data_IF_244835878834
#
_entry.id   IF_244835878834
#
_cell.length_a   1.000
_cell.length_b   1.000
_cell.length_c   1.000
_cell.angle_alpha   90.00
_cell.angle_beta   90.00
_cell.angle_gamma   90.00
#
_symmetry.space_group_name_H-M   'P 1'
#
loop_
_entity.id
_entity.type
_entity.pdbx_description
1 polymer ?
#
# COMPACT_ATOMS: atom_id res chain seq x y z
N UNK A 1 12.82 10.99 12.40
CA UNK A 1 12.33 10.07 12.98
C UNK A 1 12.74 8.89 12.49
N UNK A 2 12.60 7.43 13.82
CA UNK A 2 13.05 6.25 13.13
C UNK A 2 12.17 5.97 12.59
N UNK A 3 11.56 5.70 11.60
CA UNK A 3 10.54 5.12 11.05
C UNK A 3 10.26 3.47 10.83
N UNK A 4 9.31 2.96 11.38
CA UNK A 4 9.20 1.57 11.34
C UNK A 4 10.12 0.98 10.20
N UNK A 5 10.98 0.22 10.60
CA UNK A 5 12.04 -0.49 9.76
C UNK A 5 10.79 -1.45 9.14
N UNK A 6 10.58 -1.57 7.86
CA UNK A 6 9.86 -2.29 7.03
C UNK A 6 10.25 -3.90 6.72
N UNK A 7 10.03 -5.10 7.18
CA UNK A 7 10.71 -6.35 7.69
C UNK A 7 9.70 -6.94 6.66
N UNK A 8 9.93 -7.47 5.45
CA UNK A 8 9.54 -8.31 4.23
C UNK A 8 10.07 -9.28 5.09
N UNK A 9 8.81 -10.34 5.11
CA UNK A 9 9.17 -11.81 5.77
C UNK A 9 8.61 -12.54 4.18
N UNK A 10 10.14 -13.42 3.84
CA UNK A 10 9.67 -14.36 2.80
C UNK A 10 8.55 -15.28 2.46
N UNK A 11 7.55 -15.32 1.60
CA UNK A 11 6.06 -15.39 1.69
C UNK A 11 4.81 -14.82 2.41
N UNK A 12 5.11 -13.69 2.65
CA UNK A 12 4.25 -12.98 3.14
C UNK A 12 3.71 -12.10 1.67
N UNK A 13 2.32 -12.28 2.08
CA UNK A 13 1.09 -10.98 1.25
C UNK A 13 0.85 -9.47 1.86
N UNK A 14 1.28 -8.82 1.12
CA UNK A 14 1.80 -7.21 1.40
C UNK A 14 0.95 -6.52 0.89
N UNK A 15 0.28 -5.64 1.57
CA UNK A 15 -0.56 -4.22 1.41
C UNK A 15 0.44 -2.80 1.29
N UNK A 16 0.73 -2.84 0.17
CA UNK A 16 1.27 -1.17 0.09
C UNK A 16 0.49 -0.48 -0.19
N UNK A 17 0.47 0.84 0.77
CA UNK A 17 -0.21 1.88 0.73
C UNK A 17 0.87 3.48 0.07
N UNK A 18 0.43 3.88 -0.79
CA UNK A 18 1.58 5.12 -1.02
C UNK A 18 0.81 6.79 -1.16
N UNK A 19 0.89 7.35 -0.03
CA UNK A 19 -0.27 8.98 -0.44
C UNK A 19 0.99 9.89 -0.93
N UNK A 20 0.08 10.48 -1.58
CA UNK A 20 0.63 12.17 -2.15
C UNK A 20 1.29 12.97 -1.24
N UNK A 21 2.09 14.02 -1.29
CA UNK A 21 2.50 14.70 -0.56
C UNK A 21 1.38 15.77 -0.04
N UNK A 22 0.95 16.00 1.34
CA UNK A 22 -0.37 17.05 1.71
C UNK A 22 -1.24 16.30 1.15
N UNK A 23 -1.67 15.13 0.86
CA UNK A 23 -2.99 14.28 0.37
C UNK A 23 -3.24 15.38 -1.26
N UNK A 24 -2.35 16.40 -1.57
CA UNK A 24 -2.66 16.66 -2.58
C UNK A 24 -2.80 15.53 -3.99
N UNK A 25 -4.08 15.72 -5.04
CA UNK A 25 -4.18 15.05 -6.30
C UNK A 25 -3.42 15.14 -7.53
N UNK A 26 -2.26 14.74 -7.03
CA UNK A 26 -0.81 14.62 -7.91
C UNK A 26 -1.28 13.43 -9.07
N UNK A 27 -2.27 12.65 -8.69
CA UNK A 27 -2.46 11.57 -10.03
C UNK A 27 -3.71 11.72 -10.20
N UNK A 28 -4.44 13.06 -10.74
CA UNK A 28 -5.78 13.54 -10.94
C UNK A 28 -6.14 13.17 -11.96
N UNK A 29 -5.06 13.41 -13.12
CA UNK A 29 -5.04 12.80 -14.61
C UNK A 29 -4.67 11.74 -15.02
N UNK A 30 -5.21 10.82 -16.18
CA UNK A 30 -5.52 9.74 -16.31
C UNK A 30 -4.19 9.43 -16.83
N UNK A 31 -3.36 10.31 -17.63
CA UNK A 31 -2.05 10.13 -18.14
C UNK A 31 -0.78 9.90 -17.20
N UNK A 32 -1.31 10.22 -15.78
CA UNK A 32 -0.14 10.50 -14.38
C UNK A 32 -0.42 8.84 -13.81
N UNK A 33 -1.92 8.46 -14.07
CA UNK A 33 -2.31 6.95 -13.19
C UNK A 33 -1.55 5.94 -14.50
N UNK A 34 -1.91 6.35 -15.83
CA UNK A 34 -0.90 5.31 -16.97
C UNK A 34 0.56 5.18 -16.44
N UNK A 35 1.25 6.18 -16.21
CA UNK A 35 2.61 6.60 -16.51
C UNK A 35 2.88 5.42 -14.88
N UNK A 36 2.34 5.74 -14.01
CA UNK A 36 2.44 5.24 -12.26
C UNK A 36 2.32 3.65 -13.10
N UNK A 37 1.14 2.81 -13.29
CA UNK A 37 0.97 1.41 -14.14
C UNK A 37 1.76 0.94 -15.12
N UNK A 38 2.28 2.30 -15.72
CA UNK A 38 3.95 2.17 -16.93
C UNK A 38 4.69 1.34 -15.91
N UNK A 39 5.22 2.08 -14.44
CA UNK A 39 6.23 1.92 -13.80
C UNK A 39 6.28 0.46 -12.69
N UNK A 40 5.03 0.63 -12.64
CA UNK A 40 4.44 -0.87 -12.24
C UNK A 40 4.69 -2.01 -12.82
N UNK A 41 4.43 -2.38 -14.22
CA UNK A 41 4.95 -2.98 -15.26
C UNK A 41 6.49 -3.31 -15.60
N UNK A 42 7.30 -2.20 -15.38
CA UNK A 42 8.87 -2.02 -15.11
C UNK A 42 9.66 -2.52 -13.97
N UNK A 43 8.55 -2.48 -12.97
CA UNK A 43 8.84 -2.80 -11.34
C UNK A 43 8.72 -4.08 -11.58
N UNK A 44 7.86 -5.58 -11.90
CA UNK A 44 7.64 -6.46 -12.66
C UNK A 44 8.15 -7.42 -12.92
N UNK A 45 8.92 -6.76 -14.37
CA UNK A 45 9.67 -6.71 -15.43
C UNK A 45 11.08 -7.17 -14.75
N UNK A 46 11.52 -5.93 -14.23
CA UNK A 46 13.25 -6.07 -14.09
C UNK A 46 13.29 -6.84 -12.33
N UNK A 47 12.46 -6.51 -11.43
CA UNK A 47 12.62 -7.11 -10.26
C UNK A 47 12.03 -8.61 -9.54
N UNK A 48 10.74 -9.34 -10.81
CA UNK A 48 10.04 -10.11 -10.48
C UNK A 48 9.16 -9.75 -9.06
N UNK A 49 8.51 -8.52 -9.23
CA UNK A 49 7.61 -8.50 -8.32
C UNK A 49 5.95 -9.26 -8.97
N UNK A 50 5.83 -9.86 -7.74
CA UNK A 50 4.52 -10.79 -8.17
C UNK A 50 3.50 -9.88 -7.64
N UNK A 51 2.44 -9.50 -8.66
CA UNK A 51 1.68 -8.43 -7.85
C UNK A 51 0.04 -9.35 -7.95
N UNK A 52 -0.53 -9.25 -7.26
CA UNK A 52 -2.25 -9.70 -6.80
C UNK A 52 -3.20 -9.04 -7.25
N UNK A 53 -3.25 -7.12 -6.59
CA UNK A 53 -4.25 -6.12 -7.45
C UNK A 53 -3.36 -5.31 -7.01
N UNK A 54 -3.93 -3.97 -7.57
CA UNK A 54 -3.78 -2.63 -7.37
C UNK A 54 -4.74 -1.44 -7.59
N UNK A 55 -5.06 -0.52 -6.93
CA UNK A 55 -5.84 0.43 -7.36
C UNK A 55 -5.10 1.89 -7.29
N UNK A 56 -5.06 2.32 -8.38
CA UNK A 56 -4.57 3.81 -8.32
C UNK A 56 -5.76 5.23 -8.44
N UNK A 57 -5.21 5.97 -7.33
CA UNK A 57 -6.23 7.13 -6.88
C UNK A 57 -5.76 8.66 -7.36
N UNK A 58 -6.81 9.39 -7.10
CA UNK A 58 -5.95 10.92 -7.63
C UNK A 58 -5.18 10.91 -6.91
N UNK A 59 -5.07 10.48 -5.75
CA UNK A 59 -4.08 10.98 -4.61
C UNK A 59 -2.98 9.93 -3.67
N UNK A 60 -3.52 8.75 -4.05
CA UNK A 60 -2.71 7.58 -3.50
C UNK A 60 -3.03 5.87 -4.19
N UNK A 61 -2.29 5.38 -3.93
CA UNK A 61 -1.89 3.93 -4.42
C UNK A 61 -2.18 3.16 -3.27
N UNK A 62 -2.91 1.80 -3.73
CA UNK A 62 -3.26 0.72 -3.01
C UNK A 62 -2.54 -0.38 -4.11
N UNK A 63 -1.42 -1.21 -3.66
CA UNK A 63 -1.02 -2.30 -4.36
C UNK A 63 -0.48 -3.64 -3.14
N UNK A 64 -1.01 -4.89 -3.74
CA UNK A 64 -1.13 -5.93 -3.30
C UNK A 64 -0.19 -6.98 -4.03
N UNK A 65 1.04 -7.19 -3.27
CA UNK A 65 1.85 -8.33 -3.80
C UNK A 65 2.12 -9.34 -2.49
N UNK A 66 3.13 -10.65 -3.33
CA UNK A 66 3.32 -11.00 -2.24
C UNK A 66 4.98 -10.94 -2.62
N UNK A 67 5.64 -11.26 -1.37
CA UNK A 67 7.05 -11.58 -1.50
C UNK A 67 7.72 -12.84 -1.96
N UNK A 68 8.19 -12.59 -2.56
CA UNK A 68 8.52 -14.61 -3.39
C UNK A 68 10.30 -14.83 -2.70
N UNK A 69 10.26 -14.01 -1.43
CA UNK A 69 11.63 -14.31 -1.09
C UNK A 69 12.86 -13.58 -1.77
N UNK A 70 13.17 -13.07 -3.04
CA UNK A 70 13.63 -12.31 -3.51
C UNK A 70 14.17 -11.52 -2.75
N UNK A 71 15.74 -10.94 -2.50
CA UNK A 71 16.51 -10.21 -1.60
C UNK A 71 15.93 -8.95 -2.41
N UNK A 72 15.32 -7.79 -1.64
CA UNK A 72 14.51 -6.60 -1.78
C UNK A 72 13.59 -6.13 -2.99
N UNK A 73 13.11 -7.21 -3.83
CA UNK A 73 12.11 -7.19 -4.81
C UNK A 73 11.21 -6.28 -4.52
N UNK A 74 10.28 -5.99 -3.52
CA UNK A 74 10.00 -5.38 -2.67
C UNK A 74 10.01 -3.76 -2.53
N UNK A 75 11.12 -3.18 -1.87
CA UNK A 75 11.87 -2.38 -1.48
C UNK A 75 12.27 -1.55 -3.09
N UNK A 76 12.75 -2.42 -3.74
CA UNK A 76 13.67 -2.45 -5.35
C UNK A 76 12.41 -1.74 -6.16
N UNK A 77 11.60 -2.58 -6.21
CA UNK A 77 9.95 -1.89 -6.71
C UNK A 77 9.66 -0.60 -6.52
N UNK A 78 9.49 -0.69 -5.23
CA UNK A 78 8.84 0.99 -4.86
C UNK A 78 9.76 1.47 -4.93
N UNK A 79 11.12 1.61 -4.58
CA UNK A 79 11.81 3.02 -5.05
C UNK A 79 11.93 3.21 -6.55
N UNK A 80 11.93 1.79 -7.58
CA UNK A 80 11.77 2.86 -9.26
C UNK A 80 10.73 3.07 -9.43
N UNK A 81 9.44 2.98 -8.60
CA UNK A 81 8.00 3.36 -9.39
C UNK A 81 7.84 4.79 -8.88
N UNK A 82 8.12 4.86 -7.30
CA UNK A 82 8.07 6.10 -6.17
C UNK A 82 8.96 6.71 -7.13
N UNK A 83 9.93 6.74 -7.19
CA UNK A 83 11.01 7.62 -7.78
C UNK A 83 11.02 8.33 -9.71
N UNK A 84 10.72 7.34 -10.13
CA UNK A 84 10.14 7.68 -11.55
C UNK A 84 9.49 8.12 -11.46
N UNK A 85 7.78 7.89 -10.97
CA UNK A 85 6.36 8.87 -11.20
C UNK A 85 6.64 9.84 -10.47
N UNK A 86 7.38 10.51 -9.21
CA UNK A 86 8.22 11.32 -9.05
C UNK A 86 8.65 12.44 -9.86
N UNK A 87 9.62 11.78 -10.23
CA UNK A 87 10.94 12.78 -11.26
C UNK A 87 9.77 13.14 -12.70
N UNK A 88 9.42 12.54 -12.92
CA UNK A 88 8.44 12.74 -14.40
C UNK A 88 7.53 14.05 -14.23
N UNK A 89 6.26 13.21 -12.90
CA UNK A 89 5.56 14.42 -13.02
C UNK A 89 6.29 15.88 -12.38
N UNK A 90 7.19 16.16 -11.84
CA UNK A 90 7.34 16.92 -11.43
C UNK A 90 8.60 17.99 -12.44
N UNK A 91 8.86 17.19 -13.48
CA UNK A 91 9.53 17.64 -14.87
C UNK A 91 8.70 17.80 -15.89
N UNK A 92 7.48 17.18 -15.65
CA UNK A 92 6.29 17.70 -16.88
C UNK A 92 5.30 18.51 -16.53
N UNK A 93 5.01 18.74 -15.31
CA UNK A 93 4.65 20.31 -14.26
C UNK A 93 5.62 21.39 -13.95
N UNK A 94 7.01 21.26 -14.04
CA UNK A 94 7.45 22.57 -14.08
C UNK A 94 7.61 22.35 -12.36
N UNK A 95 7.83 21.28 -11.78
CA UNK A 95 7.27 21.42 -10.07
C UNK A 95 8.57 21.04 -9.18
N UNK A 96 8.86 21.93 -8.10
CA UNK A 96 10.03 21.14 -6.77
C UNK A 96 9.21 20.82 -5.50
N UNK A 97 10.01 19.82 -5.25
CA UNK A 97 9.48 19.29 -4.07
C UNK A 97 8.84 18.03 -3.83
N UNK A 98 8.45 17.47 -2.72
CA UNK A 98 8.12 15.49 -2.76
C UNK A 98 6.53 16.18 -3.67
N UNK A 99 6.42 14.74 -3.89
CA UNK A 99 5.39 13.69 -4.95
C UNK A 99 4.72 13.10 -3.72
N UNK A 100 5.71 12.64 -2.72
CA UNK A 100 4.70 11.67 -1.96
C UNK A 100 4.98 11.94 -0.32
N UNK A 101 3.99 12.16 0.00
CA UNK A 101 4.04 12.24 1.24
C UNK A 101 4.91 11.79 1.99
N UNK A 102 5.32 10.86 2.50
CA UNK A 102 6.23 9.70 3.58
C UNK A 102 6.81 8.76 2.07
N UNK A 103 7.72 7.91 2.87
CA UNK A 103 7.60 6.35 2.54
C UNK A 103 6.54 5.64 2.31
N UNK A 104 6.47 4.99 1.77
CA UNK A 104 4.86 3.61 2.05
C UNK A 104 4.43 2.89 2.83
N UNK A 105 3.93 2.84 3.13
CA UNK A 105 2.90 2.21 4.50
C UNK A 105 3.07 0.95 3.63
N UNK A 106 3.31 -0.55 4.54
CA UNK A 106 3.31 -1.99 4.18
C UNK A 106 2.31 -2.43 5.46
N UNK A 107 1.71 -3.66 5.16
CA UNK A 107 0.53 -4.09 5.88
C UNK A 107 0.68 -5.55 5.71
N UNK A 108 1.58 -6.13 6.58
CA UNK A 108 1.55 -7.80 5.92
C UNK A 108 -0.47 -8.20 6.32
N UNK A 109 -0.38 -9.14 5.08
CA UNK A 109 -2.02 -9.68 5.22
C UNK A 109 -1.51 -11.51 5.09
N UNK A 110 -2.39 -12.33 5.96
CA UNK A 110 -2.54 -13.25 6.03
C UNK A 110 -3.69 -14.06 4.36
N UNK A 111 -3.14 -15.37 4.35
CA UNK A 111 -4.10 -16.12 2.85
C UNK A 111 -5.58 -16.02 3.09
N UNK A 112 -5.98 -16.94 2.41
CA UNK A 112 -7.21 -16.98 2.69
C UNK A 112 -8.37 -15.83 2.56
N UNK A 113 -8.94 -16.37 3.74
CA UNK A 113 -10.27 -15.03 3.83
C UNK A 113 -9.75 -13.50 3.84
N UNK A 114 -8.29 -13.33 4.47
CA UNK A 114 -7.95 -12.08 4.97
C UNK A 114 -7.80 -11.47 3.60
N UNK A 115 -7.03 -12.15 2.59
CA UNK A 115 -6.59 -12.02 1.30
C UNK A 115 -7.98 -11.32 0.24
N UNK A 116 -8.83 -11.78 0.31
CA UNK A 116 -10.36 -12.16 0.12
C UNK A 116 -10.77 -10.40 0.36
N UNK A 117 -10.48 -10.31 1.68
CA UNK A 117 -11.19 -9.17 1.78
C UNK A 117 -10.37 -8.38 1.69
N UNK A 118 -8.91 -8.17 1.81
CA UNK A 118 -8.47 -6.86 1.05
C UNK A 118 -8.21 -6.51 -0.05
N UNK A 119 -8.68 -7.39 -0.78
CA UNK A 119 -8.63 -7.58 -2.53
C UNK A 119 -10.08 -6.55 -2.63
N UNK A 120 -11.56 -6.97 -1.80
CA UNK A 120 -12.30 -6.25 -1.78
C UNK A 120 -12.22 -4.87 -1.59
N UNK A 121 -11.19 -4.79 -0.54
CA UNK A 121 -11.26 -3.21 -0.02
C UNK A 121 -10.52 -2.80 -0.82
N UNK A 122 -9.50 -2.81 -1.96
CA UNK A 122 -8.71 -2.66 -3.16
C UNK A 122 -9.54 -1.89 -3.56
N UNK A 123 -10.54 -2.34 -4.42
CA UNK A 123 -11.25 -2.66 -5.44
C UNK A 123 -12.63 -1.97 -5.44
N UNK A 124 -13.04 -1.65 -3.79
CA UNK A 124 -14.06 -0.89 -3.56
C UNK A 124 -13.29 0.75 -2.96
N UNK A 125 -12.50 1.11 -3.57
CA UNK A 125 -12.00 2.24 -2.75
C UNK A 125 -12.12 3.07 -3.53
N UNK A 126 -12.79 3.08 -4.73
CA UNK A 126 -13.10 4.35 -5.29
C UNK A 126 -14.37 4.77 -5.23
N UNK A 127 -15.29 3.36 -4.99
CA UNK A 127 -16.39 3.17 -4.56
C UNK A 127 -17.13 4.12 -3.15
N UNK A 128 -15.94 3.46 -2.32
CA UNK A 128 -15.95 4.28 -0.80
C UNK A 128 -15.71 5.44 -1.14
N UNK A 129 -15.28 6.36 -2.03
CA UNK A 129 -14.59 7.46 -2.30
C UNK A 129 -15.86 8.29 -2.86
N UNK A 130 -16.77 7.61 -3.15
CA UNK A 130 -17.88 8.29 -4.12
C UNK A 130 -17.39 8.79 -5.43
N UNK A 131 -16.60 8.34 -5.96
CA UNK A 131 -16.17 8.60 -7.29
C UNK A 131 -16.32 8.08 -8.35
N UNK A 132 -17.39 6.57 -7.95
CA UNK A 132 -17.86 5.77 -9.03
C UNK A 132 -18.62 4.61 -7.99
N UNK A 133 -19.53 4.63 -8.73
CA UNK A 133 -20.89 3.28 -7.99
C UNK A 133 -20.23 2.00 -8.06
N UNK A 134 -19.39 1.69 -9.11
CA UNK A 134 -19.34 0.26 -9.18
C UNK A 134 -17.20 -0.17 -9.88
N UNK A 135 -16.76 -0.74 -9.17
CA UNK A 135 -15.43 -0.62 -9.16
C UNK A 135 -14.90 -0.98 -11.15
N UNK A 136 -15.89 -1.38 -12.04
CA UNK A 136 -15.82 -1.58 -13.23
C UNK A 136 -15.21 -0.14 -13.59
N UNK A 137 -16.27 0.81 -13.41
CA UNK A 137 -16.28 2.19 -13.91
C UNK A 137 -14.85 2.80 -13.80
N UNK A 138 -13.79 2.38 -12.82
CA UNK A 138 -12.69 2.83 -12.23
C UNK A 138 -11.79 1.91 -13.40
N UNK A 139 -11.19 2.44 -14.52
CA UNK A 139 -9.96 1.68 -15.27
C UNK A 139 -8.70 1.56 -14.81
N UNK A 140 -8.65 2.31 -13.91
CA UNK A 140 -7.17 2.33 -13.05
C UNK A 140 -6.87 1.18 -12.03
N UNK A 141 -7.55 0.03 -11.98
CA UNK A 141 -7.43 -0.72 -10.93
C UNK A 141 -7.32 -2.29 -11.27
N UNK A 142 -6.80 -3.23 -10.65
CA UNK A 142 -6.75 -5.09 -11.05
C UNK A 142 -7.73 -5.52 -11.23
N UNK A 143 -9.29 -5.22 -10.61
CA UNK A 143 -10.47 -5.87 -10.95
C UNK A 143 -10.64 -5.98 -12.41
N UNK A 144 -10.56 -4.60 -13.07
CA UNK A 144 -11.05 -4.56 -14.38
C UNK A 144 -9.66 -5.44 -15.41
N UNK A 145 -8.69 -5.63 -14.60
CA UNK A 145 -7.17 -6.65 -15.44
C UNK A 145 -8.26 -8.00 -14.81
N UNK A 146 -8.54 -8.19 -14.14
CA UNK A 146 -8.99 -9.76 -13.41
C UNK A 146 -9.92 -10.06 -13.90
N UNK A 147 -11.21 -9.45 -14.05
CA UNK A 147 -12.14 -9.55 -14.84
C UNK A 147 -11.90 -9.48 -16.79
N UNK A 148 -10.63 -8.65 -17.02
CA UNK A 148 -10.77 -8.70 -18.60
C UNK A 148 -9.13 -8.80 -18.56
N UNK A 149 -8.49 -10.22 -18.33
CA UNK A 149 -7.17 -10.41 -18.47
C UNK A 149 -6.22 -9.53 -19.73
N UNK A 150 -4.97 -8.73 -19.73
CA UNK A 150 -4.24 -8.15 -20.96
C UNK A 150 -4.22 -9.53 -21.43
N UNK A 151 -3.45 -9.55 -22.65
CA UNK A 151 -2.54 -10.72 -23.76
C UNK A 151 -1.21 -10.15 -23.40
N UNK A 152 -1.16 -8.29 -23.57
CA UNK A 152 0.30 -7.69 -23.66
C UNK A 152 0.15 -6.46 -22.38
N UNK A 153 1.57 -6.85 -21.64
CA UNK A 153 1.62 -5.83 -20.49
C UNK A 153 0.79 -5.83 -19.33
N UNK A 154 0.72 -7.21 -18.96
CA UNK A 154 -0.34 -7.72 -17.80
C UNK A 154 0.40 -7.50 -16.68
N UNK A 155 -0.06 -6.95 -15.60
CA UNK A 155 0.22 -6.58 -14.28
C UNK A 155 0.21 -7.36 -13.28
N UNK A 156 -0.50 -7.85 -13.37
CA UNK A 156 -1.47 -9.34 -12.21
C UNK A 156 -0.88 -10.35 -12.72
N UNK A 157 -0.74 -11.32 -11.38
CA UNK A 157 0.36 -12.39 -11.40
C UNK A 157 -1.13 -13.63 -11.21
N UNK A 158 -1.34 -13.77 -11.97
CA UNK A 158 -2.59 -15.04 -11.78
C UNK A 158 -2.32 -15.84 -11.41
N UNK A 159 -1.16 -16.79 -11.92
CA UNK A 159 -0.77 -17.65 -11.31
C UNK A 159 -0.97 -18.34 -9.75
N UNK A 160 0.08 -17.21 -9.17
CA UNK A 160 0.21 -17.13 -7.93
C UNK A 160 -1.29 -16.42 -7.28
N UNK A 161 -1.90 -15.56 -7.69
CA UNK A 161 -3.28 -15.05 -7.07
C UNK A 161 -4.24 -16.60 -7.15
N UNK A 162 -4.53 -17.18 -7.93
CA UNK A 162 -5.09 -18.29 -8.76
C UNK A 162 -4.67 -19.50 -7.43
N UNK A 163 -3.82 -19.23 -7.28
CA UNK A 163 -2.79 -21.01 -6.17
C UNK A 163 -3.31 -20.31 -4.41
N UNK A 164 -2.79 -19.14 -4.35
CA UNK A 164 -3.57 -18.17 -2.98
C UNK A 164 -4.56 -18.18 -2.32
N UNK A 165 -5.87 -18.12 -3.25
CA UNK A 165 -6.92 -18.48 -3.39
C UNK A 165 -8.28 -19.95 -3.32
N UNK A 166 -6.99 -20.72 -3.75
CA UNK A 166 -7.04 -22.32 -4.21
C UNK A 166 -8.28 -22.35 -4.91
N UNK A 167 -8.54 -21.65 -6.11
CA UNK A 167 -9.25 -21.47 -7.49
C UNK A 167 -8.75 -22.34 -8.58
N UNK A 168 -9.84 -22.93 -9.19
CA UNK A 168 -9.34 -23.94 -10.31
C UNK A 168 -9.03 -23.26 -11.48
N UNK A 169 -8.99 -22.31 -11.48
CA UNK A 169 -8.85 -21.79 -12.99
C UNK A 169 -9.05 -19.90 -12.78
N UNK A 170 -8.67 -19.22 -13.74
CA UNK A 170 -9.02 -18.29 -13.75
C UNK A 170 -10.65 -17.53 -13.97
N UNK A 171 -11.53 -18.20 -14.38
CA UNK A 171 -12.82 -17.78 -14.71
C UNK A 171 -13.45 -18.25 -13.37
N UNK A 172 -13.42 -19.21 -12.73
CA UNK A 172 -13.48 -19.41 -11.14
C UNK A 172 -12.84 -17.85 -10.29
N UNK A 173 -11.96 -17.84 -10.61
CA UNK A 173 -11.22 -16.45 -9.54
C UNK A 173 -12.38 -14.99 -10.36
N UNK A 174 -12.82 -15.14 -11.68
CA UNK A 174 -13.54 -13.80 -11.73
C UNK A 174 -14.86 -13.82 -11.26
N UNK A 175 -15.59 -14.90 -11.46
CA UNK A 175 -16.73 -15.19 -10.82
C UNK A 175 -16.97 -15.22 -9.44
N UNK A 176 -15.79 -15.42 -8.55
CA UNK A 176 -15.82 -14.98 -7.37
C UNK A 176 -15.53 -13.84 -6.85
N UNK A 177 -14.44 -13.15 -7.72
CA UNK A 177 -14.84 -11.81 -7.28
C UNK A 177 -15.65 -10.70 -7.63
N UNK A 178 -16.61 -11.03 -8.92
CA UNK A 178 -17.86 -10.70 -8.84
C UNK A 178 -18.50 -10.46 -8.02
N UNK A 179 -18.83 -11.88 -7.70
CA UNK A 179 -19.83 -11.95 -6.29
C UNK A 179 -19.27 -11.74 -5.40
N UNK A 180 -18.13 -11.43 -4.52
CA UNK A 180 -17.56 -10.43 -3.42
C UNK A 180 -18.24 -9.11 -3.62
N UNK A 181 -17.68 -8.91 -4.69
CA UNK A 181 -17.95 -7.08 -4.65
C UNK A 181 -19.88 -6.78 -4.87
N UNK A 182 -20.35 -7.81 -5.72
CA UNK A 182 -21.96 -7.59 -5.42
C UNK A 182 -22.93 -7.55 -4.16
N UNK A 183 -21.89 -8.35 -3.08
CA UNK A 183 -22.25 -8.53 -1.65
C UNK A 183 -21.39 -7.46 -1.10
N UNK A 184 -20.41 -6.94 -1.59
CA UNK A 184 -20.13 -5.59 -0.40
C UNK A 184 -20.57 -4.78 -1.21
N UNK A 185 -21.21 -4.28 -2.37
CA UNK A 185 -22.12 -3.05 -2.86
C UNK A 185 -23.49 -3.07 -2.31
N UNK A 186 -24.26 -4.79 -1.97
CA UNK A 186 -25.26 -4.83 -1.27
C UNK A 186 -25.70 -4.19 0.26
N UNK A 187 -24.25 -4.68 0.78
CA UNK A 187 -24.32 -4.75 2.31
C UNK A 187 -24.41 -3.10 2.40
N UNK A 188 -24.02 -2.44 1.34
CA UNK A 188 -23.78 -0.65 1.75
C UNK A 188 -22.54 -0.12 2.80
N UNK A 189 -21.72 -1.11 3.42
CA UNK A 189 -20.94 -1.26 3.97
C UNK A 189 -19.83 -0.05 3.60
N UNK A 190 -19.58 0.87 3.33
CA UNK A 190 -18.64 1.67 2.60
C UNK A 190 -17.59 2.70 3.90
N UNK A 191 -18.02 2.23 4.82
CA UNK A 191 -16.98 3.05 5.79
C UNK A 191 -15.42 2.13 5.50
N UNK A 192 -14.27 3.23 5.85
CA UNK A 192 -13.30 2.99 6.18
C UNK A 192 -12.64 2.38 6.76
N UNK A 193 -11.97 1.05 6.68
CA UNK A 193 -11.59 0.09 7.38
C UNK A 193 -9.94 0.52 7.93
N UNK A 194 -9.43 1.29 8.86
CA UNK A 194 -8.26 1.46 8.83
C UNK A 194 -7.10 0.19 9.16
N UNK A 195 -7.29 -1.16 9.41
CA UNK A 195 -7.02 -2.26 9.81
C UNK A 195 -5.82 -2.21 8.09
N UNK A 196 -6.09 -2.14 7.27
CA UNK A 196 -5.52 -2.02 6.04
C UNK A 196 -4.50 -1.36 5.36
N UNK A 197 -3.96 -0.18 6.50
CA UNK A 197 -3.91 1.27 5.93
C UNK A 197 -2.85 1.64 6.98
N UNK A 198 -3.47 1.03 8.15
CA UNK A 198 -2.70 1.77 9.35
C UNK A 198 -2.08 0.30 10.30
N UNK A 199 -2.14 -0.78 10.18
CA UNK A 199 -1.47 -2.11 10.94
C UNK A 199 -0.70 -1.89 10.28
N UNK A 200 0.41 -3.21 11.12
CA UNK A 200 1.31 -3.83 10.56
C UNK A 200 1.51 -5.07 9.61
N UNK A 201 0.45 -5.79 10.35
CA UNK A 201 -0.22 -7.54 9.86
C UNK A 201 -1.67 -7.25 10.44
N UNK A 202 -2.29 -8.00 9.26
CA UNK A 202 -3.91 -8.62 9.92
C UNK A 202 -3.84 -9.82 9.09
N UNK A 203 -4.59 -10.62 10.05
CA UNK A 203 -5.25 -11.97 9.92
C UNK A 203 -5.57 -12.74 11.30
N UNK A 204 -5.39 -13.91 11.12
CA UNK A 204 -5.57 -14.75 12.52
C UNK A 204 -4.75 -14.86 13.45
N UNK A 205 -5.43 -14.91 14.97
CA UNK A 205 -4.43 -14.63 16.23
C UNK A 205 -2.75 -15.50 16.05
N UNK A 206 -3.22 -16.39 15.44
CA UNK A 206 -1.33 -17.30 15.26
C UNK A 206 -0.83 -16.21 14.14
N UNK A 207 -1.45 -16.17 13.05
CA UNK A 207 -0.39 -15.29 12.33
C UNK A 207 0.10 -14.01 12.43
N UNK A 208 -1.01 -13.28 13.11
CA UNK A 208 -0.02 -11.95 14.17
C UNK A 208 0.94 -12.08 15.33
N UNK A 209 0.83 -13.41 15.58
CA UNK A 209 1.70 -13.87 16.77
C UNK A 209 2.93 -14.04 15.77
N UNK A 210 2.74 -14.98 15.11
CA UNK A 210 4.15 -15.54 14.49
C UNK A 210 4.57 -14.24 13.79
N UNK A 211 3.87 -13.38 13.30
CA UNK A 211 4.59 -11.86 12.46
C UNK A 211 4.95 -11.22 13.95
N UNK A 212 5.08 -11.06 15.03
CA UNK A 212 5.36 -10.39 16.08
C UNK A 212 6.78 -11.02 16.42
N UNK A 213 7.34 -12.41 16.72
CA UNK A 213 7.92 -13.00 17.07
C UNK A 213 8.96 -12.98 15.71
N UNK A 214 8.56 -13.13 14.56
CA UNK A 214 9.29 -13.04 13.04
C UNK A 214 9.86 -11.84 13.50
N UNK A 215 9.18 -10.46 14.03
CA UNK A 215 9.93 -9.11 13.70
C UNK A 215 10.93 -9.24 15.75
N UNK A 216 10.62 -9.79 16.06
CA UNK A 216 11.10 -9.89 17.34
C UNK A 216 11.92 -8.46 18.33
N UNK A 217 13.03 -8.04 18.46
CA UNK A 217 12.93 -6.87 18.81
C UNK A 217 12.49 -5.65 18.43
N UNK A 218 12.04 -5.66 17.35
CA UNK A 218 11.62 -4.81 16.60
C UNK A 218 9.87 -4.94 16.65
N UNK A 219 9.10 -5.41 17.25
CA UNK A 219 8.32 -6.11 18.04
C UNK A 219 7.80 -4.88 19.36
N UNK A 220 8.95 -4.80 19.60
CA UNK A 220 8.77 -3.86 21.21
C UNK A 220 8.30 -2.47 20.99
N UNK A 221 7.32 -2.24 21.81
CA UNK A 221 6.02 -1.12 21.63
C UNK A 221 5.10 -1.27 20.50
N UNK A 222 4.68 -2.76 20.09
CA UNK A 222 3.39 -3.03 19.28
C UNK A 222 2.73 -3.63 20.69
N UNK A 223 1.48 -3.69 19.78
CA UNK A 223 0.42 -4.10 20.50
C UNK A 223 -0.98 -4.88 19.56
N UNK A 224 -1.39 -6.11 20.11
CA UNK A 224 -2.00 -7.04 18.85
C UNK A 224 -3.56 -6.02 19.80
N UNK A 225 -5.00 -5.79 18.34
CA UNK A 225 -5.97 -5.65 18.39
C UNK A 225 -6.96 -6.74 17.87
N UNK A 226 -7.78 -7.71 18.59
CA UNK A 226 -8.41 -8.44 18.06
C UNK A 226 -9.99 -8.16 18.18
N UNK A 227 -10.69 -8.05 16.66
CA UNK A 227 -12.05 -7.99 17.22
C UNK A 227 -12.42 -9.18 15.23
N UNK A 228 -13.72 -9.99 16.02
CA UNK A 228 -14.76 -10.57 15.28
C UNK A 228 -13.58 -11.57 14.71
N UNK A 229 -13.29 -12.41 15.51
CA UNK A 229 -11.59 -13.31 14.63
C UNK A 229 -10.65 -12.64 13.49
N UNK A 230 -10.88 -11.57 13.79
CA UNK A 230 -9.82 -10.24 13.15
C UNK A 230 -8.74 -9.79 13.77
N UNK A 231 -7.61 -10.32 14.05
CA UNK A 231 -6.69 -9.82 14.75
C UNK A 231 -5.59 -8.94 13.81
N UNK A 232 -4.92 -7.70 14.60
CA UNK A 232 -4.44 -6.63 13.94
C UNK A 232 -3.28 -6.54 14.89
N UNK A 233 -1.56 -6.03 14.18
CA UNK A 233 -0.86 -5.70 14.88
C UNK A 233 -0.54 -4.29 14.35
N UNK A 234 -0.62 -3.28 15.38
CA UNK A 234 -0.35 -2.11 15.53
C UNK A 234 0.67 -1.43 16.22
N UNK A 235 1.25 -0.04 15.85
CA UNK A 235 2.19 0.61 16.25
C UNK A 235 1.46 1.10 17.85
N UNK A 236 2.18 1.38 18.65
CA UNK A 236 1.84 2.06 20.23
C UNK A 236 1.67 3.66 19.96
N UNK A 237 1.13 4.89 19.35
CA UNK A 237 0.64 6.01 19.15
C UNK A 237 1.32 7.02 19.75
N UNK A 238 1.94 6.24 21.01
CA UNK A 238 2.69 6.77 22.57
C UNK A 238 3.61 7.29 22.31
N UNK A 239 4.78 6.94 21.48
CA UNK A 239 6.31 7.12 21.26
C UNK A 239 6.59 8.55 21.08
N UNK A 240 5.82 9.33 20.55
CA UNK A 240 7.18 10.40 19.83
C UNK A 240 6.26 11.47 20.00
N UNK A 241 4.65 11.85 19.96
CA UNK A 241 3.96 13.14 20.28
C UNK A 241 4.39 13.98 21.35
N UNK A 242 4.52 13.35 22.75
CA UNK A 242 4.54 14.25 23.66
C UNK A 242 5.54 15.01 24.71
N UNK A 243 6.63 14.84 23.81
CA UNK A 243 7.88 15.89 24.20
C UNK A 243 8.16 16.85 23.31
N UNK A 244 7.79 17.26 22.53
CA UNK A 244 7.88 18.91 21.79
C UNK A 244 7.10 19.85 22.76
N UNK A 245 7.67 20.09 23.91
CA UNK A 245 7.44 21.05 24.27
C UNK A 245 8.02 22.42 23.84
N UNK A 246 6.52 22.94 23.09
CA UNK A 246 6.90 24.55 22.33
C UNK A 246 7.43 25.57 23.00
N UNK A 247 7.61 25.52 24.37
CA UNK A 247 8.60 26.24 25.14
C UNK A 247 10.40 26.46 24.83
N UNK A 248 10.67 25.19 24.41
CA UNK A 248 12.15 25.39 24.50
C UNK A 248 12.59 25.48 22.44
N UNK A 249 11.90 25.81 21.96
CA UNK A 249 12.47 26.27 20.46
C UNK A 249 12.37 27.80 20.44
N UNK A 250 12.76 28.53 21.74
CA UNK A 250 13.52 29.80 21.69
C UNK A 250 15.10 29.60 21.30
N UNK A 251 15.35 30.10 20.11
CA UNK A 251 16.51 30.12 19.77
C UNK A 251 17.45 31.30 20.32
N UNK A 252 18.36 30.74 21.54
CA UNK A 252 18.66 32.58 22.39
C UNK A 252 19.81 32.56 21.81
N UNK A 253 19.70 33.54 21.32
CA UNK A 253 20.95 35.02 20.81
C UNK A 253 22.12 34.47 21.49
N UNK A 254 22.44 33.48 22.09
CA UNK A 254 23.47 33.32 22.17
C UNK A 254 24.02 31.88 21.34
N UNK A 255 22.99 31.18 20.89
CA UNK A 255 23.32 30.45 19.96
C UNK A 255 23.54 30.45 18.64
N UNK A 256 23.50 32.06 18.05
CA UNK A 256 23.87 32.04 16.65
C UNK A 256 24.97 32.52 16.61
N UNK A 257 26.34 31.47 16.11
CA UNK A 257 27.53 31.33 15.56
C UNK A 257 27.13 32.38 14.30
N UNK A 258 27.57 33.52 13.88
CA UNK A 258 27.68 34.18 12.72
C UNK A 258 29.16 33.39 12.30
N UNK A 259 28.78 32.83 11.15
CA UNK A 259 29.50 32.51 10.22
C UNK A 259 30.06 33.97 9.52
N UNK A 260 31.04 34.67 10.46
CA UNK A 260 31.81 35.96 9.52
C UNK A 260 33.24 35.39 9.57
N UNK A 261 33.60 35.08 8.53
CA UNK A 261 35.09 35.43 8.25
C UNK A 261 36.22 34.02 8.05
N UNK A 262 35.63 33.86 6.62
CA UNK A 262 37.07 32.97 5.90
C UNK A 262 36.78 33.90 4.59
N UNK A 263 37.58 35.12 4.25
CA UNK A 263 38.22 35.41 2.77
C UNK A 263 39.02 34.35 2.65
#
# INVERSE_FOLDING_TARGET
>A
MPRANRHYIPGYIWHITHRCHKKEFLLKFAQDRRRWIGWLFEAKKRYGLSILNYTVTSNHIHLLVLDNGGYGTIPRSMQLIAGRTGQEYNQRQKRKGAFWEDRYHATAVESDDHLTRCMVYIDMNMVRAGAVKDPKEWPFCGYNEIQKPKERYGIIDYRTLIALLHMRNIQELQESQMSWIAEELSSKRLNRESKWTESIAVGSEDFVGVTMESLGIRARGRYTVGENGTYELRESATSYSVNFDAKNDVVRPKNMYLWDGIV
#
